data_IF_498977775870
#
_entry.id   IF_498977775870
#
_cell.length_a   1.000
_cell.length_b   1.000
_cell.length_c   1.000
_cell.angle_alpha   90.00
_cell.angle_beta   90.00
_cell.angle_gamma   90.00
#
_symmetry.space_group_name_H-M   'P 1'
#
loop_
_entity.id
_entity.type
_entity.pdbx_description
1 polymer ?
#
# COMPACT_ATOMS: atom_id res chain seq x y z
N UNK A 1 18.78 19.00 11.87
CA UNK A 1 17.73 17.41 11.22
C UNK A 1 18.66 16.32 11.36
N UNK A 2 17.92 15.11 12.51
CA UNK A 2 18.95 13.67 11.96
C UNK A 2 18.57 13.12 10.95
N UNK A 3 19.64 13.15 10.14
CA UNK A 3 19.03 11.93 8.53
C UNK A 3 18.90 10.67 9.18
N UNK A 4 17.57 10.60 9.25
CA UNK A 4 17.26 8.88 9.88
C UNK A 4 17.25 8.00 8.36
N UNK A 5 17.51 8.86 6.97
CA UNK A 5 17.20 7.87 6.20
C UNK A 5 18.51 6.95 5.87
N UNK A 6 19.83 7.45 6.85
CA UNK A 6 21.01 6.05 6.69
C UNK A 6 20.55 5.30 7.93
N UNK A 7 19.68 5.08 8.67
CA UNK A 7 18.86 4.67 9.48
C UNK A 7 17.78 3.63 9.42
N UNK A 8 17.19 3.65 9.01
CA UNK A 8 15.92 3.27 8.32
C UNK A 8 16.17 2.42 7.17
N UNK A 9 15.95 1.48 7.11
CA UNK A 9 15.91 0.42 5.70
C UNK A 9 14.37 -0.17 5.38
N UNK A 10 14.45 -0.20 4.22
CA UNK A 10 13.25 -0.79 3.52
C UNK A 10 13.25 -1.93 2.83
N UNK A 11 12.32 -3.09 2.70
CA UNK A 11 11.98 -4.02 2.30
C UNK A 11 10.81 -4.01 1.53
N UNK A 12 10.31 -4.71 0.35
CA UNK A 12 8.93 -4.95 -0.42
C UNK A 12 8.31 -5.78 0.64
N UNK A 13 7.36 -5.88 0.97
CA UNK A 13 6.50 -6.84 1.13
C UNK A 13 6.09 -7.74 0.47
N UNK A 14 6.30 -9.32 0.84
CA UNK A 14 5.78 -10.65 -0.14
C UNK A 14 4.92 -10.31 -1.06
N UNK A 15 4.71 -10.83 -2.42
CA UNK A 15 3.37 -10.51 -3.09
C UNK A 15 2.29 -10.76 -2.50
N UNK A 16 2.24 -12.09 -2.12
CA UNK A 16 0.67 -12.29 -1.22
C UNK A 16 0.19 -11.05 -0.40
N UNK A 17 1.08 -10.24 -0.18
CA UNK A 17 0.56 -8.98 0.31
C UNK A 17 0.14 -7.22 0.06
N UNK A 18 0.37 -7.67 -1.65
CA UNK A 18 0.19 -6.65 -2.69
C UNK A 18 -0.52 -7.00 -3.74
N UNK A 19 -0.60 -8.60 -3.80
CA UNK A 19 -1.53 -9.04 -4.99
C UNK A 19 -2.72 -9.98 -4.40
N UNK A 20 -3.60 -9.74 -5.17
CA UNK A 20 -4.81 -10.63 -4.76
C UNK A 20 -4.71 -11.69 -5.64
N UNK A 21 -5.39 -12.86 -4.81
CA UNK A 21 -5.05 -14.44 -5.61
C UNK A 21 -4.16 -15.01 -5.82
N UNK A 22 -3.04 -14.27 -5.32
CA UNK A 22 -1.39 -14.96 -5.49
C UNK A 22 -1.61 -15.78 -4.72
N UNK A 23 -2.28 -15.97 -3.07
CA UNK A 23 -1.92 -17.43 -2.79
C UNK A 23 -3.62 -18.42 -3.80
N UNK A 24 -3.12 -19.09 -4.34
CA UNK A 24 -4.30 -20.01 -4.85
C UNK A 24 -4.95 -20.57 -3.76
N UNK A 25 -6.37 -21.06 -3.83
CA UNK A 25 -7.13 -22.32 -3.06
C UNK A 25 -7.59 -23.48 -3.88
N UNK A 26 -7.26 -24.29 -3.25
CA UNK A 26 -8.28 -25.36 -4.29
C UNK A 26 -9.40 -25.41 -4.53
N UNK A 27 -9.60 -25.45 -5.80
CA UNK A 27 -11.45 -24.99 -6.45
C UNK A 27 -12.32 -23.46 -6.14
N UNK A 28 -11.31 -22.48 -5.66
CA UNK A 28 -11.80 -21.03 -5.41
C UNK A 28 -10.76 -20.42 -6.43
N UNK A 29 -11.25 -19.31 -6.19
CA UNK A 29 -10.33 -17.75 -6.77
C UNK A 29 -10.01 -17.19 -5.02
N UNK A 30 -8.94 -16.97 -4.76
CA UNK A 30 -8.41 -16.78 -3.73
C UNK A 30 -8.95 -15.31 -2.91
N UNK A 31 -9.23 -15.68 -1.44
CA UNK A 31 -9.72 -14.95 -0.58
C UNK A 31 -9.17 -14.01 0.41
N UNK A 32 -7.54 -13.88 0.10
CA UNK A 32 -6.82 -13.29 1.41
C UNK A 32 -6.22 -12.24 0.29
N UNK A 33 -6.80 -10.73 0.30
CA UNK A 33 -6.76 -9.76 -0.28
C UNK A 33 -5.50 -8.62 0.70
N UNK A 34 -5.13 -7.61 0.39
CA UNK A 34 -4.41 -6.83 1.07
C UNK A 34 -5.82 -5.69 1.73
N UNK A 35 -6.77 -5.52 0.74
CA UNK A 35 -7.60 -4.89 1.49
C UNK A 35 -8.44 -5.58 2.58
N UNK A 36 -8.45 -6.60 2.46
CA UNK A 36 -8.60 -7.92 4.14
C UNK A 36 -8.29 -7.65 5.17
N UNK A 37 -6.81 -7.18 4.83
CA UNK A 37 -6.08 -7.61 6.13
C UNK A 37 -6.16 -5.95 6.21
N UNK A 38 -6.08 -4.77 5.27
CA UNK A 38 -5.95 -3.26 5.60
C UNK A 38 -7.52 -2.86 6.55
N UNK A 39 -8.66 -3.42 5.81
CA UNK A 39 -9.80 -3.14 6.62
C UNK A 39 -9.86 -3.71 7.59
N UNK A 40 -9.59 -4.97 8.55
CA UNK A 40 -9.56 -5.68 9.39
C UNK A 40 -8.75 -5.07 10.71
N UNK A 41 -7.75 -4.04 10.31
CA UNK A 41 -6.50 -3.48 10.93
C UNK A 41 -7.23 -1.87 11.43
N UNK A 42 -7.77 -1.03 10.44
CA UNK A 42 -8.88 0.02 10.23
C UNK A 42 -9.96 -0.51 11.08
N UNK A 43 -10.75 -1.30 11.33
CA UNK A 43 -11.21 -1.72 12.28
C UNK A 43 -10.99 -2.17 14.03
N UNK A 44 -9.90 -2.00 14.21
CA UNK A 44 -8.69 -2.36 15.55
C UNK A 44 -8.28 -0.42 15.65
N UNK A 45 -8.02 0.27 14.67
CA UNK A 45 -7.82 1.55 14.99
C UNK A 45 -8.82 2.21 15.38
N UNK A 46 -8.22 3.28 16.50
CA UNK A 46 -9.35 3.72 17.88
C UNK A 46 -9.83 5.03 16.71
N UNK A 47 -9.27 5.88 15.52
CA UNK A 47 -8.95 6.76 15.11
C UNK A 47 -10.52 7.04 14.41
N UNK A 48 -10.31 5.18 12.79
CA UNK A 48 -10.98 4.89 12.22
C UNK A 48 -12.89 4.31 12.88
N UNK A 49 -12.59 4.12 14.41
CA UNK A 49 -13.66 3.90 15.25
C UNK A 49 -14.49 5.10 15.55
N UNK A 50 -13.59 6.06 15.64
CA UNK A 50 -14.52 7.43 15.99
C UNK A 50 -14.65 7.89 14.77
N UNK A 51 -14.36 7.96 13.33
CA UNK A 51 -15.02 8.46 12.51
C UNK A 51 -16.53 7.60 12.19
N UNK A 52 -16.14 6.35 11.75
CA UNK A 52 -17.23 5.42 11.76
C UNK A 52 -18.54 5.53 12.79
N UNK A 53 -18.13 6.05 14.10
CA UNK A 53 -19.25 6.24 15.23
C UNK A 53 -19.51 4.51 15.98
N UNK A 54 -18.14 4.15 15.78
CA UNK A 54 -18.11 2.67 16.33
C UNK A 54 -18.59 1.87 15.31
N UNK A 55 -18.77 1.86 14.07
CA UNK A 55 -19.46 0.85 12.94
C UNK A 55 -18.52 0.51 12.25
N UNK A 56 -18.29 -0.66 12.34
CA UNK A 56 -17.35 -1.63 11.48
C UNK A 56 -17.27 -1.17 9.88
N UNK A 57 -16.01 -1.38 9.50
CA UNK A 57 -15.97 -0.98 8.09
C UNK A 57 -16.02 -2.30 7.42
N UNK A 58 -16.76 -2.47 6.12
CA UNK A 58 -17.19 -3.93 5.75
C UNK A 58 -16.95 -3.58 4.42
N UNK A 59 -16.90 -4.53 3.40
CA UNK A 59 -16.85 -4.68 2.01
C UNK A 59 -18.21 -4.19 1.81
N UNK A 60 -17.72 -3.51 0.23
CA UNK A 60 -18.73 -3.06 -0.13
C UNK A 60 -19.91 -4.35 -0.76
N UNK A 61 -20.77 -3.95 -0.88
CA UNK A 61 -22.16 -4.88 -1.12
C UNK A 61 -22.44 -5.21 -2.53
N UNK A 62 -21.65 -4.30 -3.36
CA UNK A 62 -21.70 -4.86 -4.77
C UNK A 62 -19.95 -4.26 -5.28
N UNK A 63 -19.38 -5.19 -6.19
CA UNK A 63 -18.41 -5.10 -6.48
C UNK A 63 -18.32 -4.19 -7.98
N UNK A 64 -19.13 -3.22 -7.94
CA UNK A 64 -19.18 -2.72 -9.28
C UNK A 64 -18.14 -1.36 -9.83
N UNK A 65 -17.43 -1.09 -10.70
CA UNK A 65 -16.20 -0.35 -10.76
C UNK A 65 -16.70 1.04 -10.29
N UNK A 66 -15.94 1.41 -9.62
CA UNK A 66 -15.94 2.77 -8.59
C UNK A 66 -16.40 2.93 -7.71
N UNK A 67 -16.75 1.42 -6.35
CA UNK A 67 -17.18 1.60 -4.57
C UNK A 67 -15.79 1.53 -4.27
N UNK A 68 -16.01 1.89 -2.81
CA UNK A 68 -15.20 1.87 -2.11
C UNK A 68 -15.45 0.35 -1.24
N UNK A 69 -13.35 0.40 -0.86
CA UNK A 69 -13.18 -0.66 -0.72
C UNK A 69 -13.47 -1.36 0.82
N UNK A 70 -13.65 -0.11 1.35
CA UNK A 70 -14.48 -0.04 3.15
C UNK A 70 -15.28 0.38 3.86
N UNK A 71 -16.69 0.60 3.67
CA UNK A 71 -17.71 1.23 3.96
C UNK A 71 -18.29 1.06 5.35
N UNK A 72 -18.91 2.19 6.15
CA UNK A 72 -19.15 2.06 6.88
C UNK A 72 -20.86 3.04 6.69
N UNK A 73 -22.04 3.12 7.27
CA UNK A 73 -23.38 4.39 7.29
C UNK A 73 -22.35 5.56 7.73
N UNK A 74 -21.30 5.97 8.24
CA UNK A 74 -20.91 7.05 8.11
C UNK A 74 -19.63 7.67 7.48
N UNK A 75 -18.84 6.70 7.31
CA UNK A 75 -17.79 6.84 6.53
C UNK A 75 -17.71 5.28 5.68
N UNK A 76 -16.54 5.93 4.54
CA UNK A 76 -15.86 5.18 3.13
C UNK A 76 -14.61 5.84 2.71
N UNK A 77 -13.73 4.68 2.75
CA UNK A 77 -12.54 4.56 2.02
C UNK A 77 -12.36 3.75 1.57
N UNK A 78 -11.26 3.92 0.19
CA UNK A 78 -11.25 3.64 -0.83
C UNK A 78 -9.18 3.53 -0.73
N UNK A 79 -8.88 2.19 -1.14
CA UNK A 79 -7.12 1.66 -0.51
C UNK A 79 -6.67 1.54 -2.21
N UNK A 80 -5.55 2.43 -1.54
CA UNK A 80 -4.54 2.42 -3.09
C UNK A 80 -3.23 2.21 -2.50
N UNK A 81 -2.63 1.28 -3.51
CA UNK A 81 -0.89 0.70 -3.72
C UNK A 81 -0.23 2.20 -3.78
N UNK A 82 1.04 2.41 -3.21
CA UNK A 82 1.73 3.24 -3.61
C UNK A 82 3.17 2.18 -4.44
N UNK A 83 2.51 1.94 -5.75
CA UNK A 83 3.81 0.69 -6.29
C UNK A 83 3.35 0.86 -7.64
N UNK A 84 4.01 1.37 -8.45
CA UNK A 84 3.81 1.33 -9.90
C UNK A 84 3.34 -0.25 -10.21
N UNK A 85 3.15 0.05 -11.69
CA UNK A 85 2.67 -1.20 -12.36
C UNK A 85 3.51 -1.89 -12.93
N UNK A 86 4.53 -1.23 -13.31
CA UNK A 86 5.98 -1.95 -13.61
C UNK A 86 6.61 -2.85 -12.40
N UNK A 87 6.36 -1.89 -11.29
CA UNK A 87 6.77 -2.95 -10.05
C UNK A 87 5.95 -4.04 -9.72
N UNK A 88 5.04 -4.25 -9.41
CA UNK A 88 3.66 -4.96 -9.32
C UNK A 88 3.53 -6.16 -10.41
N UNK A 89 4.08 -5.83 -11.57
CA UNK A 89 4.04 -6.59 -12.86
C UNK A 89 5.52 -7.77 -12.49
N UNK A 90 6.88 -6.72 -12.07
CA UNK A 90 7.98 -8.04 -11.69
C UNK A 90 7.79 -8.38 -10.55
N UNK A 91 7.69 -7.90 -9.61
CA UNK A 91 7.13 -8.74 -8.20
C UNK A 91 6.11 -10.13 -8.30
N UNK A 92 4.87 -9.82 -9.25
CA UNK A 92 4.46 -10.98 -9.34
C UNK A 92 4.83 -11.83 -10.20
N UNK A 93 6.01 -11.43 -11.51
CA UNK A 93 5.66 -12.31 -11.96
C UNK A 93 7.48 -13.22 -11.41
N UNK A 94 8.14 -12.46 -11.03
CA UNK A 94 9.45 -13.22 -10.48
C UNK A 94 9.31 -13.94 -8.75
N UNK A 95 8.23 -13.42 -8.36
CA UNK A 95 7.76 -14.07 -6.73
C UNK A 95 7.51 -15.56 -7.01
N UNK A 96 8.00 -16.62 -5.91
CA UNK A 96 7.59 -17.93 -5.98
C UNK A 96 5.85 -17.92 -5.77
N UNK A 97 4.94 -19.06 -5.89
CA UNK A 97 3.90 -19.03 -6.50
C UNK A 97 3.16 -20.03 -5.48
N UNK A 98 2.17 -19.65 -4.50
CA UNK A 98 1.52 -20.12 -3.18
C UNK A 98 0.29 -20.85 -3.61
N UNK A 99 0.17 -22.38 -3.23
CA UNK A 99 -1.25 -22.57 -2.92
C UNK A 99 -1.64 -23.54 -2.41
N UNK A 100 -2.95 -23.63 -1.31
CA UNK A 100 -3.13 -24.32 -0.15
C UNK A 100 -4.47 -24.70 -1.22
N UNK A 101 -4.89 -25.80 0.26
CA UNK A 101 -6.08 -26.77 0.18
C UNK A 101 -7.18 -25.89 0.80
N UNK A 102 -8.35 -26.56 0.74
CA UNK A 102 -9.59 -25.78 0.96
C UNK A 102 -9.71 -25.50 2.44
N UNK A 103 -9.07 -26.22 3.28
CA UNK A 103 -9.28 -25.56 4.90
C UNK A 103 -7.83 -25.08 5.14
N UNK A 104 -6.98 -24.43 4.26
CA UNK A 104 -6.30 -23.57 4.35
C UNK A 104 -4.95 -24.33 5.75
N UNK A 105 -4.84 -25.34 5.47
CA UNK A 105 -3.83 -26.26 6.46
C UNK A 105 -2.46 -26.64 5.98
N UNK A 106 -2.44 -26.76 4.45
CA UNK A 106 -1.40 -27.03 3.61
C UNK A 106 -1.30 -26.44 3.00
N UNK A 107 0.33 -25.95 2.56
CA UNK A 107 0.76 -25.11 1.54
C UNK A 107 1.40 -25.72 0.85
N UNK A 108 1.79 -25.22 -0.63
CA UNK A 108 2.64 -25.36 -1.54
C UNK A 108 3.52 -24.27 -2.28
N UNK A 109 4.83 -24.33 -2.07
CA UNK A 109 5.56 -23.88 -2.84
C UNK A 109 5.66 -24.17 -4.46
N UNK A 110 5.34 -22.90 -5.44
CA UNK A 110 5.78 -23.31 -7.24
C UNK A 110 6.59 -22.42 -7.48
N UNK A 111 7.49 -22.41 -8.40
CA UNK A 111 8.82 -21.67 -9.17
C UNK A 111 7.15 -20.30 -9.58
N UNK A 112 8.39 -19.27 -9.62
CA UNK A 112 8.08 -18.08 -10.33
C UNK A 112 6.97 -18.43 -11.66
N UNK A 113 6.63 -17.30 -12.52
CA UNK A 113 6.05 -17.30 -13.38
C UNK A 113 6.78 -17.10 -14.48
N UNK A 114 7.48 -16.04 -14.24
CA UNK A 114 8.12 -15.21 -15.02
C UNK A 114 9.70 -15.52 -15.80
N UNK A 115 9.94 -15.26 -16.84
CA UNK A 115 11.57 -15.61 -17.38
C UNK A 115 12.48 -14.50 -17.61
N UNK A 116 13.17 -14.30 -17.35
CA UNK A 116 14.39 -13.23 -17.64
C UNK A 116 14.37 -12.10 -16.85
N UNK A 117 14.07 -10.86 -16.99
CA UNK A 117 15.00 -9.65 -16.51
C UNK A 117 13.46 -8.92 -16.78
N UNK A 118 13.05 -8.21 -15.87
CA UNK A 118 11.95 -7.19 -15.02
C UNK A 118 12.22 -6.18 -14.80
N UNK A 119 12.11 -4.44 -15.67
CA UNK A 119 12.17 -2.92 -15.60
C UNK A 119 11.22 -2.52 -14.48
N UNK A 120 11.38 -2.08 -13.47
CA UNK A 120 10.88 -1.46 -12.20
C UNK A 120 11.19 -0.55 -12.05
N UNK A 121 10.25 0.35 -11.84
CA UNK A 121 10.98 1.97 -11.20
C UNK A 121 10.67 1.99 -9.33
N UNK A 122 11.00 2.67 -8.86
CA UNK A 122 11.32 3.55 -8.09
C UNK A 122 10.51 4.11 -7.80
N UNK A 123 8.70 4.20 -7.56
CA UNK A 123 7.89 5.39 -7.71
C UNK A 123 8.13 6.78 -6.72
N UNK A 124 7.98 6.14 -5.57
CA UNK A 124 8.47 6.79 -4.62
C UNK A 124 9.73 7.93 -4.71
N UNK A 125 10.67 7.35 -4.90
CA UNK A 125 12.01 8.37 -5.81
C UNK A 125 11.73 9.07 -6.70
N UNK A 126 11.15 8.55 -8.04
CA UNK A 126 10.85 9.51 -8.81
C UNK A 126 10.03 10.51 -8.83
N UNK A 127 8.80 10.36 -8.09
CA UNK A 127 7.73 11.28 -7.33
C UNK A 127 8.56 12.89 -6.69
N UNK A 128 9.66 12.11 -6.22
CA UNK A 128 10.63 13.37 -5.42
C UNK A 128 11.40 14.30 -6.46
N UNK A 129 11.30 13.70 -7.74
CA UNK A 129 12.25 14.69 -8.90
C UNK A 129 10.81 15.35 -9.63
N UNK A 130 10.13 15.24 -9.44
CA UNK A 130 9.35 16.31 -9.95
C UNK A 130 8.42 17.09 -9.60
N UNK A 131 7.84 18.37 -9.93
CA UNK A 131 7.26 19.45 -9.13
C UNK A 131 6.10 19.33 -9.67
N UNK A 132 5.05 19.96 -9.29
CA UNK A 132 3.62 20.25 -9.11
C UNK A 132 3.16 20.82 -10.87
N UNK A 133 3.61 21.59 -11.39
CA UNK A 133 3.60 21.44 -12.78
C UNK A 133 3.86 20.15 -14.07
N UNK A 134 4.66 19.67 -13.64
CA UNK A 134 5.27 18.48 -14.57
C UNK A 134 4.50 17.34 -14.28
N UNK A 135 4.09 17.02 -12.88
CA UNK A 135 3.02 16.02 -12.35
C UNK A 135 1.71 16.58 -12.88
N UNK A 136 1.22 17.88 -13.15
CA UNK A 136 -0.06 18.55 -13.96
C UNK A 136 0.14 17.83 -15.48
N UNK A 137 0.67 18.34 -16.09
CA UNK A 137 1.01 17.65 -17.45
C UNK A 137 1.19 15.76 -17.68
N UNK A 138 1.56 15.48 -16.96
CA UNK A 138 2.01 14.09 -16.75
C UNK A 138 0.07 13.50 -16.73
N UNK A 139 -0.32 14.29 -15.86
CA UNK A 139 -2.24 13.59 -14.98
C UNK A 139 -2.96 13.90 -17.10
N UNK A 140 -2.32 15.53 -17.58
CA UNK A 140 -3.19 15.03 -18.50
C UNK A 140 -3.01 14.77 -20.07
N UNK A 141 -1.59 13.94 -19.84
CA UNK A 141 -1.26 13.17 -21.29
C UNK A 141 -2.20 11.71 -21.10
N UNK A 142 -3.26 12.12 -22.14
CA UNK A 142 -3.57 10.78 -22.13
C UNK A 142 -3.65 9.79 -23.29
N UNK A 143 -2.27 9.79 -23.63
CA UNK A 143 -1.42 8.91 -24.32
C UNK A 143 -1.00 7.92 -23.38
N UNK A 144 -0.59 8.11 -21.73
CA UNK A 144 -0.10 7.27 -21.20
C UNK A 144 -0.95 6.67 -20.10
N UNK A 145 -2.51 6.39 -21.02
CA UNK A 145 -3.25 5.74 -20.82
C UNK A 145 -3.11 3.75 -20.79
N UNK A 146 -2.11 4.54 -22.01
CA UNK A 146 -1.93 3.03 -23.02
C UNK A 146 -0.67 2.44 -22.34
N UNK A 147 -0.81 1.11 -21.75
CA UNK A 147 0.35 0.26 -20.74
C UNK A 147 1.33 -0.29 -21.55
N UNK A 148 1.71 0.62 -22.85
CA UNK A 148 2.44 -0.47 -23.63
C UNK A 148 3.04 0.58 -24.10
N UNK A 149 3.33 1.98 -23.73
CA UNK A 149 4.38 2.73 -24.08
C UNK A 149 5.56 2.81 -23.20
N UNK A 150 6.93 2.86 -24.04
CA UNK A 150 8.31 2.95 -23.79
C UNK A 150 8.97 3.74 -22.70
N UNK A 151 7.89 4.35 -22.20
CA UNK A 151 8.36 4.88 -20.78
C UNK A 151 7.09 4.09 -19.71
N UNK A 152 8.04 3.36 -19.46
CA UNK A 152 7.74 2.81 -17.97
C UNK A 152 7.93 3.82 -16.75
N UNK A 153 8.96 5.32 -16.52
CA UNK A 153 8.96 5.92 -15.82
C UNK A 153 7.52 6.97 -15.57
N UNK A 154 7.31 7.90 -16.74
CA UNK A 154 6.28 8.51 -16.47
C UNK A 154 4.68 7.71 -17.01
N UNK A 155 4.75 6.30 -17.28
CA UNK A 155 3.70 5.51 -17.31
C UNK A 155 2.78 4.79 -16.01
N UNK A 156 3.87 4.97 -14.99
CA UNK A 156 4.02 4.46 -13.48
C UNK A 156 3.68 5.63 -12.62
N UNK A 157 3.67 6.87 -12.75
CA UNK A 157 3.56 7.79 -12.30
C UNK A 157 2.18 8.72 -11.95
N UNK A 158 2.09 8.61 -13.75
CA UNK A 158 0.63 8.69 -14.79
C UNK A 158 -0.29 7.88 -14.23
N UNK A 159 -0.53 6.57 -13.79
CA UNK A 159 -1.79 5.45 -13.02
C UNK A 159 -1.34 5.73 -11.64
N UNK A 160 -0.36 6.25 -11.11
CA UNK A 160 -0.14 6.36 -9.56
C UNK A 160 -0.90 7.81 -9.17
N UNK A 161 -0.94 8.95 -9.97
CA UNK A 161 -1.78 10.34 -10.30
C UNK A 161 -3.14 10.55 -10.47
N UNK A 162 -3.33 9.49 -11.19
CA UNK A 162 -4.61 9.33 -11.83
C UNK A 162 -5.40 8.30 -10.50
N UNK A 163 -5.30 7.51 -9.53
CA UNK A 163 -5.41 6.93 -8.71
C UNK A 163 -5.53 7.63 -7.43
N UNK A 164 -4.78 8.96 -6.79
CA UNK A 164 -5.52 10.22 -6.25
C UNK A 164 -6.24 10.91 -7.03
N UNK A 165 -6.79 10.68 -8.17
CA UNK A 165 -7.53 11.61 -8.92
C UNK A 165 -8.65 11.17 -8.59
N UNK A 166 -9.07 10.52 -7.24
CA UNK A 166 -10.78 10.00 -7.40
C UNK A 166 -11.20 10.61 -6.15
N UNK A 167 -12.64 11.33 -6.31
CA UNK A 167 -13.65 12.01 -5.57
C UNK A 167 -13.64 11.50 -4.41
N UNK A 168 -12.94 10.65 -3.64
CA UNK A 168 -13.02 9.69 -2.22
C UNK A 168 -12.33 10.00 -1.31
N UNK A 169 -12.25 9.16 0.12
CA UNK A 169 -11.55 9.39 1.18
C UNK A 169 -10.40 8.51 0.56
N UNK A 170 -8.98 8.58 0.70
CA UNK A 170 -8.41 7.53 0.15
C UNK A 170 -7.42 7.24 1.09
N UNK A 171 -7.08 5.75 1.41
CA UNK A 171 -6.08 5.34 2.29
C UNK A 171 -4.41 4.93 1.34
N UNK A 172 -3.64 5.53 1.65
CA UNK A 172 -2.50 5.15 0.60
C UNK A 172 -1.78 4.45 1.16
N UNK A 173 -2.01 3.04 0.93
CA UNK A 173 -0.69 1.99 1.68
C UNK A 173 0.45 1.87 0.80
N UNK A 174 1.52 2.02 1.13
CA UNK A 174 2.91 1.83 0.63
C UNK A 174 3.55 0.37 1.40
N UNK A 175 3.84 -0.59 0.10
CA UNK A 175 3.55 -2.22 0.62
C UNK A 175 5.19 -2.42 0.92
N UNK A 176 5.89 -1.58 2.15
CA UNK A 176 6.86 -1.64 2.09
C UNK A 176 7.05 -1.86 3.65
N UNK A 177 7.97 -2.84 4.25
CA UNK A 177 8.38 -3.00 5.76
C UNK A 177 9.59 -1.98 5.88
N UNK A 178 9.70 -1.07 6.47
CA UNK A 178 10.35 0.34 7.61
C UNK A 178 10.84 -0.84 8.43
N UNK A 179 12.16 -1.05 8.65
CA UNK A 179 13.18 -1.29 9.87
C UNK A 179 14.01 -0.43 9.86
N UNK A 180 14.92 -1.05 11.24
CA UNK A 180 16.51 -0.44 11.75
C UNK A 180 17.05 -1.42 12.14
N UNK A 181 18.36 -1.15 11.50
CA UNK A 181 19.40 -2.32 11.82
C UNK A 181 20.39 -1.62 13.50
N UNK A 182 19.81 -0.96 13.92
CA UNK A 182 20.83 -0.33 15.18
C UNK A 182 19.96 0.23 15.91
N UNK A 183 20.27 0.80 17.25
CA UNK A 183 19.60 0.99 17.93
C UNK A 183 19.21 2.14 18.21
N UNK A 184 19.04 3.31 17.22
CA UNK A 184 19.24 4.75 17.31
C UNK A 184 17.52 4.93 17.19
N UNK A 185 16.98 5.77 18.56
CA UNK A 185 15.67 6.22 18.50
C UNK A 185 15.13 6.59 17.08
N UNK A 186 14.04 6.02 16.54
CA UNK A 186 13.45 7.18 15.16
C UNK A 186 11.73 7.31 15.95
N UNK A 187 11.98 8.56 15.75
CA UNK A 187 10.44 9.16 16.16
C UNK A 187 9.38 8.85 15.09
N UNK A 188 8.27 8.99 15.29
CA UNK A 188 7.01 8.95 14.35
C UNK A 188 6.78 9.94 13.55
N UNK A 189 7.25 11.16 13.63
CA UNK A 189 7.50 12.39 13.33
C UNK A 189 7.81 12.85 12.02
N UNK A 190 9.41 12.21 12.34
CA UNK A 190 10.75 11.88 11.79
C UNK A 190 10.08 10.90 10.72
N UNK A 191 9.70 9.71 10.55
CA UNK A 191 8.92 9.00 9.88
C UNK A 191 7.95 10.04 9.14
N UNK A 192 7.40 10.33 9.34
CA UNK A 192 6.36 11.35 8.77
C UNK A 192 6.86 12.49 7.46
N UNK A 193 7.94 12.75 8.57
CA UNK A 193 8.84 13.53 7.56
C UNK A 193 9.60 13.16 6.38
N UNK A 194 10.03 12.24 6.73
CA UNK A 194 10.41 11.24 5.39
C UNK A 194 9.69 10.59 4.47
N UNK A 195 9.04 10.17 4.73
CA UNK A 195 7.51 9.78 3.66
C UNK A 195 7.02 11.02 3.11
N UNK A 196 6.73 12.32 3.60
CA UNK A 196 6.26 13.42 3.08
C UNK A 196 7.44 13.97 2.26
N UNK A 197 8.58 14.29 2.07
CA UNK A 197 9.22 14.51 1.84
C UNK A 197 9.75 13.84 0.14
N UNK A 198 8.84 12.41 0.15
CA UNK A 198 8.72 11.60 -1.34
C UNK A 198 7.59 12.01 -2.31
N UNK A 199 6.11 12.23 -1.38
CA UNK A 199 5.42 12.56 -1.59
C UNK A 199 4.68 13.88 -1.90
N UNK A 200 5.24 14.87 -1.31
CA UNK A 200 4.79 16.13 -1.11
C UNK A 200 4.09 16.56 -2.24
N UNK A 201 4.43 16.74 -3.53
CA UNK A 201 4.24 17.19 -5.08
C UNK A 201 2.85 16.62 -5.17
N UNK A 202 2.68 15.23 -5.05
CA UNK A 202 1.51 14.42 -5.44
C UNK A 202 0.42 14.89 -4.13
N UNK A 203 0.75 14.57 -3.53
CA UNK A 203 -0.54 14.84 -1.92
C UNK A 203 -0.68 16.30 -2.22
N UNK A 204 0.13 17.49 -2.71
CA UNK A 204 -0.30 18.95 -2.67
C UNK A 204 -1.68 18.83 -3.83
N UNK A 205 -1.31 17.81 -4.60
CA UNK A 205 -2.11 17.92 -6.33
C UNK A 205 -3.52 17.27 -5.93
N UNK A 206 -3.22 16.35 -4.77
CA UNK A 206 -4.74 15.54 -4.45
C UNK A 206 -5.65 16.89 -3.58
N UNK A 207 -4.89 17.60 -2.70
CA UNK A 207 -5.59 18.20 -1.75
C UNK A 207 -6.21 19.78 -2.61
N UNK A 208 -5.42 20.43 -3.31
CA UNK A 208 -6.03 21.06 -4.66
C UNK A 208 -6.90 20.73 -4.72
N UNK A 209 -7.15 19.02 -5.46
CA UNK A 209 -8.28 19.31 -6.18
C UNK A 209 -9.51 18.22 -5.65
N UNK A 210 -9.05 18.09 -4.26
CA UNK A 210 -10.55 17.31 -3.44
C UNK A 210 -9.91 17.75 -1.92
N UNK A 211 -10.44 18.75 -1.91
CA UNK A 211 -10.08 19.50 -0.37
C UNK A 211 -10.68 19.00 0.85
N UNK A 212 -12.00 18.36 0.40
CA UNK A 212 -13.30 17.90 1.71
C UNK A 212 -13.09 16.66 1.67
N UNK A 213 -12.00 15.54 0.93
CA UNK A 213 -11.59 13.97 1.22
C UNK A 213 -10.51 14.01 1.96
N UNK A 214 -10.52 13.16 2.98
CA UNK A 214 -9.04 12.96 3.74
C UNK A 214 -8.10 11.90 2.94
N UNK A 215 -7.10 12.43 3.16
CA UNK A 215 -6.10 11.33 2.83
C UNK A 215 -5.18 10.84 3.70
N UNK A 216 -5.25 9.64 3.79
CA UNK A 216 -3.98 8.58 5.01
C UNK A 216 -3.32 8.14 3.83
N UNK A 217 -1.90 8.13 4.86
CA UNK A 217 -0.66 7.49 4.28
C UNK A 217 -0.59 6.34 5.51
N UNK A 218 -0.29 5.10 5.03
CA UNK A 218 0.10 3.69 5.89
C UNK A 218 1.66 3.05 5.41
N UNK A 219 2.00 2.97 6.10
CA UNK A 219 3.53 1.94 6.20
C UNK A 219 2.81 0.56 7.00
N UNK A 220 4.12 -0.10 6.90
CA UNK A 220 4.84 -1.00 7.91
C UNK A 220 5.69 -0.61 8.99
N UNK A 221 6.04 -0.89 9.99
CA UNK A 221 6.88 -0.23 11.08
C UNK A 221 6.72 -1.45 12.48
N UNK A 222 7.92 -1.77 12.37
CA UNK A 222 7.80 -2.35 13.90
C UNK A 222 6.78 -3.24 14.00
N UNK A 223 6.28 -4.30 13.21
CA UNK A 223 5.05 -4.78 13.54
C UNK A 223 3.71 -4.57 13.41
N UNK A 224 3.78 -2.88 12.81
CA UNK A 224 2.25 -2.45 13.01
C UNK A 224 2.65 -1.91 11.69
N UNK A 225 1.10 -1.92 11.54
CA UNK A 225 0.95 -0.23 10.44
C UNK A 225 0.59 0.57 11.15
N UNK A 226 1.94 1.85 10.89
CA UNK A 226 1.74 2.99 11.06
C UNK A 226 0.44 3.65 10.23
N UNK A 227 -0.31 4.52 10.72
CA UNK A 227 -1.34 5.47 10.07
C UNK A 227 -0.75 6.48 10.09
N UNK A 228 -0.91 7.47 9.29
CA UNK A 228 -0.64 8.76 8.94
C UNK A 228 -1.62 9.91 7.82
N UNK A 229 -2.22 11.23 8.28
CA UNK A 229 -3.09 11.43 8.09
C UNK A 229 -2.64 13.14 6.96
N UNK A 230 -2.77 12.70 5.54
CA UNK A 230 -1.88 14.48 5.25
C UNK A 230 -2.93 15.17 5.25
N UNK A 231 -2.17 16.08 6.43
CA UNK A 231 -3.00 17.71 6.17
C UNK A 231 -1.83 19.15 6.28
N UNK A 232 -3.18 19.36 4.94
CA UNK A 232 -1.98 20.60 4.66
C UNK A 232 -0.90 21.00 3.79
N UNK A 233 0.25 20.68 4.77
CA UNK A 233 1.77 20.32 3.25
C UNK A 233 2.40 19.78 4.75
N UNK A 234 1.95 18.66 5.23
CA UNK A 234 2.42 17.88 6.36
C UNK A 234 1.69 16.29 6.28
N UNK A 235 1.93 15.25 6.51
CA UNK A 235 1.79 14.03 7.28
C UNK A 235 1.94 14.15 8.57
N UNK A 236 0.63 13.69 8.98
CA UNK A 236 0.41 13.78 10.60
C UNK A 236 0.61 12.55 11.41
N UNK A 237 1.08 12.11 12.28
CA UNK A 237 0.66 10.56 12.65
C UNK A 237 -0.20 10.39 13.40
N UNK A 238 -1.09 9.37 13.04
CA UNK A 238 -2.11 9.59 14.26
C UNK A 238 -2.17 7.82 15.15
N UNK A 239 -2.08 7.24 14.47
CA UNK A 239 -1.76 5.77 15.47
C UNK A 239 -0.90 4.61 14.83
N UNK A 240 -0.65 3.71 15.65
CA UNK A 240 0.20 2.17 14.99
C UNK A 240 -0.84 1.22 15.61
N UNK A 241 -1.26 0.47 14.49
CA UNK A 241 -1.84 -0.61 14.73
C UNK A 241 -1.58 -2.07 14.82
N UNK A 242 -1.35 -2.70 15.93
CA UNK A 242 -0.56 -3.91 16.12
C UNK A 242 -1.17 -5.18 14.78
N UNK A 243 -0.13 -5.25 13.69
CA UNK A 243 -0.41 -6.30 12.81
C UNK A 243 -0.94 -7.54 12.88
N UNK A 244 -1.07 -8.00 14.06
CA UNK A 244 -1.34 -9.28 14.67
C UNK A 244 -3.35 -9.34 14.95
N UNK A 245 -3.55 -8.09 15.59
CA UNK A 245 -4.99 -7.89 15.24
C UNK A 245 -5.45 -8.23 13.36
N UNK A 246 -5.00 -8.28 12.71
CA UNK A 246 -5.92 -9.18 11.45
C UNK A 246 -5.23 -10.49 11.02
N UNK A 247 -6.62 -11.18 10.77
CA UNK A 247 -6.53 -12.60 10.82
C UNK A 247 -6.39 -12.56 9.50
N UNK A 248 -6.35 -12.46 8.49
CA UNK A 248 -6.36 -12.15 6.48
C UNK A 248 -4.56 -12.21 7.10
N UNK A 249 -3.97 -10.55 7.76
CA UNK A 249 -2.32 -10.72 7.33
C UNK A 249 -1.56 -12.06 7.93
N UNK A 250 -2.04 -12.23 9.43
CA UNK A 250 -1.38 -13.82 10.20
C UNK A 250 -1.69 -14.89 9.12
N UNK A 251 -2.69 -15.38 8.41
CA UNK A 251 -2.93 -16.06 7.65
C UNK A 251 -1.78 -15.82 6.41
N UNK A 252 -2.01 -15.08 5.87
CA UNK A 252 -0.83 -14.77 4.62
C UNK A 252 0.49 -14.59 5.36
N UNK A 253 0.97 -14.45 6.41
CA UNK A 253 2.48 -14.58 7.00
C UNK A 253 2.30 -15.80 7.34
N UNK A 254 1.78 -17.04 7.31
CA UNK A 254 1.73 -17.94 7.73
C UNK A 254 2.32 -18.88 6.18
N UNK A 255 1.96 -18.08 5.07
CA UNK A 255 2.76 -19.01 3.67
C UNK A 255 4.22 -18.33 3.64
N UNK A 256 4.20 -17.46 4.88
CA UNK A 256 6.48 -17.31 4.40
C UNK A 256 6.72 -17.30 5.58
N UNK A 257 6.35 -18.53 6.41
CA UNK A 257 6.96 -18.69 7.93
C UNK A 257 8.49 -18.98 7.51
N UNK A 258 9.06 -19.57 6.40
CA UNK A 258 10.58 -20.08 5.86
C UNK A 258 11.19 -18.82 5.71
N UNK A 259 10.64 -17.21 5.28
CA UNK A 259 11.27 -16.20 4.86
C UNK A 259 11.63 -15.45 6.39
N UNK A 260 13.17 -15.28 6.69
CA UNK A 260 13.56 -15.18 8.01
C UNK A 260 13.35 -13.46 8.08
N UNK A 261 13.31 -12.66 7.22
CA UNK A 261 13.19 -10.93 6.98
C UNK A 261 11.66 -11.23 7.07
N UNK A 262 10.56 -12.07 7.28
CA UNK A 262 9.02 -11.83 7.39
C UNK A 262 8.76 -12.45 8.62
N UNK A 263 9.51 -13.20 9.38
CA UNK A 263 9.18 -13.55 10.70
C UNK A 263 10.17 -12.79 12.13
N UNK A 264 11.04 -12.02 11.48
CA UNK A 264 11.38 -10.72 12.27
C UNK A 264 10.60 -9.45 12.38
N UNK A 265 10.60 -8.75 10.81
CA UNK A 265 10.13 -7.95 10.92
C UNK A 265 8.33 -7.96 11.00
N UNK A 266 8.03 -8.73 10.42
CA UNK A 266 6.14 -8.89 9.85
C UNK A 266 5.25 -9.80 11.34
#
# INVERSE_FOLDING_TARGET
MNDISKTIKTNFLPVAFVKDGHVKIEGKKGDDSYEDYLRELLNHSKHFMILTKGNKLERPLTENNGENDATSEKYSIDFKLILGNSAQKAIANTSRRISTNKAKSIYFDHNPRGNGEYKAVRLHALLRDYNQNELREIIKDDRLKDRDIDDIEKTDISCFLKSLMYNKNLFLFFPVVFYKDDDRKITMDSLCELLFEDFQNALRLRTEKFPKYDTYFAIIYEKKLMIAKHEKNNLIFIENVELRHSKTFNRIKGYYDQVSFVREYL
#
